data_IF_756958311142
#
_entry.id   IF_756958311142
#
_cell.length_a   1.000
_cell.length_b   1.000
_cell.length_c   1.000
_cell.angle_alpha   90.00
_cell.angle_beta   90.00
_cell.angle_gamma   90.00
#
_symmetry.space_group_name_H-M   'P 1'
#
loop_
_entity.id
_entity.type
_entity.pdbx_description
1 polymer ?
#
# COMPACT_ATOMS: atom_id res chain seq x y z
N UNK A 1 -44.18 -19.19 18.52
CA UNK A 1 -43.14 -20.23 17.82
C UNK A 1 -42.29 -19.11 17.63
N UNK A 2 -40.89 -19.17 18.74
CA UNK A 2 -39.68 -18.43 17.88
C UNK A 2 -39.25 -19.00 16.53
N UNK A 3 -39.36 -18.17 15.76
CA UNK A 3 -38.42 -17.94 14.20
C UNK A 3 -36.91 -18.37 14.59
N UNK A 4 -36.79 -19.87 14.34
CA UNK A 4 -35.44 -20.02 14.33
C UNK A 4 -34.73 -19.54 12.78
N UNK A 5 -33.97 -18.72 13.09
CA UNK A 5 -32.88 -18.42 12.26
C UNK A 5 -31.97 -19.31 11.28
N UNK A 6 -32.46 -19.49 10.17
CA UNK A 6 -31.05 -20.65 9.79
C UNK A 6 -29.76 -19.93 9.62
N UNK A 7 -28.89 -19.86 10.09
CA UNK A 7 -27.66 -19.39 10.06
C UNK A 7 -27.22 -19.81 8.41
N UNK A 8 -26.67 -18.86 8.08
CA UNK A 8 -26.05 -18.87 6.36
C UNK A 8 -25.01 -19.77 6.97
N UNK A 9 -24.31 -20.23 5.55
CA UNK A 9 -22.87 -20.99 5.42
C UNK A 9 -21.94 -20.19 6.05
N UNK A 10 -21.93 -18.67 5.72
CA UNK A 10 -21.06 -17.80 5.87
C UNK A 10 -21.15 -17.60 7.48
N UNK A 11 -21.94 -17.31 7.95
CA UNK A 11 -22.36 -17.44 10.00
C UNK A 11 -21.86 -18.55 11.01
N UNK A 12 -21.77 -19.65 10.08
CA UNK A 12 -21.27 -20.76 10.16
C UNK A 12 -19.51 -21.00 10.36
N UNK A 13 -18.83 -20.53 9.38
CA UNK A 13 -17.19 -20.12 9.11
C UNK A 13 -16.96 -19.01 10.07
N UNK A 14 -17.55 -18.01 10.32
CA UNK A 14 -17.61 -17.02 11.31
C UNK A 14 -17.38 -16.99 12.40
N UNK A 15 -18.33 -18.28 12.37
CA UNK A 15 -18.27 -19.08 14.16
C UNK A 15 -16.62 -20.02 14.78
N UNK A 16 -16.37 -20.08 13.72
CA UNK A 16 -15.02 -20.97 13.79
C UNK A 16 -13.59 -20.18 13.63
N UNK A 17 -13.69 -19.32 12.68
CA UNK A 17 -12.25 -18.09 12.98
C UNK A 17 -13.15 -16.82 13.41
N UNK A 18 -11.89 -16.34 14.39
CA UNK A 18 -12.79 -15.13 14.82
C UNK A 18 -12.78 -14.14 13.90
N UNK A 19 -13.67 -13.32 13.72
CA UNK A 19 -14.93 -12.54 13.04
C UNK A 19 -13.32 -11.57 12.02
N UNK A 20 -11.92 -11.15 13.12
CA UNK A 20 -11.10 -10.58 12.27
C UNK A 20 -10.35 -11.50 11.34
N UNK A 21 -10.13 -12.90 11.83
CA UNK A 21 -9.54 -13.73 10.88
C UNK A 21 -9.93 -14.32 9.50
N UNK A 22 -11.63 -14.51 9.70
CA UNK A 22 -12.52 -14.39 8.51
C UNK A 22 -12.54 -13.25 7.61
N UNK A 23 -12.18 -12.19 8.25
CA UNK A 23 -12.50 -11.13 7.37
C UNK A 23 -11.06 -10.41 6.71
N UNK A 24 -9.86 -11.00 7.20
CA UNK A 24 -8.50 -11.17 6.47
C UNK A 24 -8.53 -11.78 5.22
N UNK A 25 -9.16 -13.74 5.24
CA UNK A 25 -9.03 -14.23 4.30
C UNK A 25 -9.65 -14.09 3.23
N UNK A 26 -11.29 -13.65 3.51
CA UNK A 26 -12.14 -12.48 2.78
C UNK A 26 -11.18 -12.08 1.46
N UNK A 27 -10.43 -11.43 2.41
CA UNK A 27 -10.10 -9.95 1.75
C UNK A 27 -8.89 -10.57 0.49
N UNK A 28 -8.05 -11.86 1.14
CA UNK A 28 -6.82 -12.37 0.47
C UNK A 28 -7.53 -12.97 -0.66
N UNK A 29 -9.00 -13.76 -0.17
CA UNK A 29 -9.11 -14.68 -1.38
C UNK A 29 -9.82 -13.40 -2.80
N UNK A 30 -9.91 -11.80 -2.14
CA UNK A 30 -10.85 -11.18 -3.01
C UNK A 30 -9.87 -10.53 -3.98
N UNK A 31 -8.70 -10.19 -3.15
CA UNK A 31 -7.29 -9.99 -3.81
C UNK A 31 -6.38 -10.72 -4.83
N UNK A 32 -6.71 -12.15 -4.38
CA UNK A 32 -6.16 -12.94 -5.29
C UNK A 32 -6.49 -13.26 -6.88
N UNK A 33 -7.99 -13.64 -6.58
CA UNK A 33 -9.23 -13.43 -7.51
C UNK A 33 -8.76 -12.61 -8.47
N UNK A 34 -8.94 -11.16 -8.19
CA UNK A 34 -8.62 -9.93 -9.06
C UNK A 34 -7.35 -9.96 -9.68
N UNK A 35 -6.20 -10.61 -9.02
CA UNK A 35 -5.03 -10.18 -9.35
C UNK A 35 -5.07 -11.86 -10.87
N UNK A 36 -5.50 -12.60 -10.44
CA UNK A 36 -5.43 -13.61 -11.50
C UNK A 36 -6.46 -13.11 -12.93
N UNK A 37 -7.69 -12.57 -12.29
CA UNK A 37 -8.44 -12.07 -13.18
C UNK A 37 -7.73 -10.83 -14.21
N UNK A 38 -7.20 -9.95 -13.43
CA UNK A 38 -5.94 -9.24 -14.22
C UNK A 38 -4.55 -9.74 -15.25
N UNK A 39 -3.98 -10.60 -14.74
CA UNK A 39 -3.23 -11.32 -15.17
C UNK A 39 -3.80 -11.94 -16.63
N UNK A 40 -5.57 -12.82 -16.14
CA UNK A 40 -5.62 -13.47 -17.77
C UNK A 40 -6.32 -12.27 -19.14
N UNK A 41 -6.71 -10.73 -18.07
CA UNK A 41 -7.07 -10.07 -19.08
C UNK A 41 -5.71 -9.38 -19.87
N UNK A 42 -4.07 -9.63 -19.08
CA UNK A 42 -3.22 -8.82 -20.11
C UNK A 42 -2.59 -9.91 -20.79
N UNK A 43 -3.14 -10.89 -20.11
CA UNK A 43 -2.18 -12.18 -21.23
C UNK A 43 -3.21 -12.12 -23.06
N UNK A 44 -4.35 -11.59 -22.35
CA UNK A 44 -5.35 -11.77 -23.64
C UNK A 44 -6.42 -13.00 -23.58
N UNK A 45 -6.38 -14.31 -22.76
CA UNK A 45 -7.08 -14.94 -22.51
C UNK A 45 -7.99 -14.74 -21.80
N UNK A 46 -8.91 -14.05 -21.74
CA UNK A 46 -9.93 -13.78 -20.65
C UNK A 46 -11.17 -14.74 -21.77
N UNK A 47 -11.81 -15.73 -21.22
CA UNK A 47 -13.12 -16.06 -21.56
C UNK A 47 -14.66 -15.15 -22.05
N UNK A 48 -14.98 -15.09 -22.85
CA UNK A 48 -16.76 -14.33 -22.95
C UNK A 48 -17.49 -14.14 -21.53
N UNK A 49 -16.98 -15.50 -20.86
CA UNK A 49 -17.98 -14.95 -19.05
C UNK A 49 -17.17 -14.88 -18.40
N UNK A 50 -15.54 -14.24 -18.68
CA UNK A 50 -14.72 -13.34 -17.99
C UNK A 50 -14.88 -12.08 -18.20
N UNK A 51 -15.80 -12.10 -19.51
CA UNK A 51 -15.45 -10.61 -19.78
C UNK A 51 -17.65 -10.32 -19.46
N UNK A 52 -18.45 -11.07 -19.35
CA UNK A 52 -19.25 -11.03 -18.92
C UNK A 52 -19.65 -10.22 -17.27
N UNK A 53 -19.00 -11.28 -16.94
CA UNK A 53 -18.29 -10.97 -15.53
C UNK A 53 -17.95 -9.71 -14.79
N UNK A 54 -17.17 -9.11 -15.73
CA UNK A 54 -16.89 -7.58 -15.88
C UNK A 54 -17.31 -6.96 -16.66
N UNK A 55 -19.16 -7.29 -16.81
CA UNK A 55 -19.88 -6.37 -17.53
C UNK A 55 -19.13 -5.70 -19.37
N UNK A 56 -18.40 -6.01 -19.59
CA UNK A 56 -17.66 -6.32 -20.77
C UNK A 56 -18.18 -6.87 -21.88
N UNK A 57 -18.90 -8.36 -21.90
CA UNK A 57 -19.96 -9.10 -22.71
C UNK A 57 -21.44 -8.46 -22.65
N UNK A 58 -21.38 -7.11 -22.79
CA UNK A 58 -22.59 -6.22 -22.40
C UNK A 58 -22.21 -5.33 -24.10
N UNK A 59 -21.88 -5.53 -24.60
CA UNK A 59 -21.60 -4.49 -26.28
C UNK A 59 -23.19 -4.64 -26.90
N UNK A 60 -23.65 -5.53 -26.03
CA UNK A 60 -25.37 -5.64 -26.11
C UNK A 60 -26.06 -5.57 -25.31
N UNK A 61 -27.08 -4.53 -25.27
CA UNK A 61 -28.21 -4.16 -24.85
C UNK A 61 -28.53 -3.46 -23.48
N UNK A 62 -27.80 -3.38 -22.58
CA UNK A 62 -27.68 -2.35 -21.41
C UNK A 62 -26.73 -1.86 -21.17
N UNK A 63 -25.38 -1.97 -21.63
CA UNK A 63 -24.22 -1.29 -21.49
C UNK A 63 -24.33 0.22 -22.08
N UNK A 64 -24.90 1.47 -22.23
CA UNK A 64 -24.48 2.46 -22.95
C UNK A 64 -22.61 2.59 -23.71
N UNK A 65 -22.46 1.74 -24.13
CA UNK A 65 -21.36 2.10 -24.95
C UNK A 65 -21.98 3.43 -25.90
N UNK A 66 -21.21 4.84 -25.70
CA UNK A 66 -21.53 5.52 -26.26
C UNK A 66 -22.01 5.40 -27.62
N UNK A 67 -23.44 5.78 -28.23
CA UNK A 67 -23.57 5.88 -29.30
C UNK A 67 -22.69 6.89 -29.79
N UNK A 68 -21.88 6.50 -30.37
CA UNK A 68 -20.92 7.22 -31.49
C UNK A 68 -19.55 6.56 -31.11
N UNK A 69 -18.80 5.77 -30.28
CA UNK A 69 -18.07 5.17 -30.25
C UNK A 69 -17.79 3.71 -30.80
N UNK A 70 -17.30 4.04 -32.09
CA UNK A 70 -17.08 2.44 -33.27
C UNK A 70 -17.62 1.45 -33.17
N UNK A 71 -18.61 0.52 -33.32
CA UNK A 71 -18.97 -0.30 -32.06
C UNK A 71 -17.78 -1.23 -32.70
N UNK A 72 -17.53 -1.50 -30.90
CA UNK A 72 -16.99 -2.75 -30.29
C UNK A 72 -15.23 -2.08 -29.58
N UNK A 73 -15.00 -1.14 -30.36
CA UNK A 73 -13.43 -0.85 -29.99
C UNK A 73 -12.97 -0.01 -28.24
N UNK A 74 -13.05 -0.81 -27.51
CA UNK A 74 -12.77 -0.59 -26.19
C UNK A 74 -11.64 0.42 -26.07
N UNK A 75 -11.12 2.14 -25.77
CA UNK A 75 -10.36 2.73 -26.09
C UNK A 75 -9.09 2.43 -25.15
N UNK A 76 -8.81 1.47 -24.54
CA UNK A 76 -7.99 1.35 -23.37
C UNK A 76 -7.08 0.63 -23.47
N UNK A 77 -5.69 0.83 -23.51
CA UNK A 77 -4.86 -0.24 -23.90
C UNK A 77 -4.57 -0.89 -22.14
N UNK A 78 -4.57 -2.03 -22.17
CA UNK A 78 -4.39 -2.52 -20.96
C UNK A 78 -2.98 -3.12 -20.46
N UNK A 79 -2.28 -3.52 -21.58
CA UNK A 79 -0.78 -3.39 -21.54
C UNK A 79 0.10 -2.55 -20.67
N UNK A 80 0.07 -1.05 -21.50
CA UNK A 80 0.41 -0.09 -21.28
C UNK A 80 -0.07 1.03 -20.11
N UNK A 81 0.43 2.17 -19.41
CA UNK A 81 0.50 2.61 -19.06
C UNK A 81 1.19 4.42 -19.32
N UNK A 82 1.14 5.33 -19.14
CA UNK A 82 1.92 6.53 -19.45
C UNK A 82 3.19 6.43 -18.55
N UNK A 83 3.41 6.21 -17.49
CA UNK A 83 3.75 6.24 -16.27
C UNK A 83 5.18 4.86 -16.52
N UNK A 84 6.68 5.15 -16.93
CA UNK A 84 7.39 4.04 -17.33
C UNK A 84 7.57 3.08 -15.97
N UNK A 85 7.58 3.34 -14.89
CA UNK A 85 7.60 2.50 -13.80
C UNK A 85 6.46 1.88 -13.79
N UNK A 86 4.60 1.94 -13.85
CA UNK A 86 4.14 1.10 -13.79
C UNK A 86 3.64 0.07 -14.59
N UNK A 87 4.47 0.58 -15.93
CA UNK A 87 4.80 -0.19 -16.73
C UNK A 87 5.74 -1.68 -16.57
N UNK A 88 6.92 -1.34 -15.95
CA UNK A 88 7.72 -2.11 -15.29
C UNK A 88 6.93 -3.18 -14.29
N UNK A 89 5.52 -2.67 -13.60
CA UNK A 89 5.27 -3.52 -12.87
C UNK A 89 4.15 -4.14 -13.35
N UNK A 90 3.47 -3.85 -14.57
CA UNK A 90 2.59 -4.84 -15.26
C UNK A 90 3.47 -6.05 -15.98
N UNK A 91 4.85 -5.55 -16.46
CA UNK A 91 5.40 -6.70 -16.92
C UNK A 91 6.37 -7.31 -16.04
N UNK A 92 6.23 -7.24 -14.71
CA UNK A 92 7.23 -8.40 -13.98
C UNK A 92 6.52 -8.32 -12.55
N UNK A 93 5.33 -8.43 -12.35
CA UNK A 93 4.30 -8.22 -10.98
C UNK A 93 4.70 -9.12 -9.79
N UNK A 94 5.17 -10.38 -10.08
CA UNK A 94 6.03 -11.36 -8.92
C UNK A 94 6.71 -10.65 -8.33
N UNK A 95 8.14 -10.11 -9.25
CA UNK A 95 9.22 -9.38 -9.03
C UNK A 95 9.02 -7.99 -7.63
N UNK A 96 7.78 -7.20 -8.54
CA UNK A 96 7.00 -5.73 -7.59
C UNK A 96 6.51 -6.07 -6.37
N UNK A 97 6.09 -7.69 -6.25
CA UNK A 97 4.90 -8.02 -5.39
C UNK A 97 6.43 -8.35 -4.36
N UNK A 98 6.63 -9.16 -4.70
CA UNK A 98 8.21 -10.12 -3.85
C UNK A 98 9.67 -9.40 -3.21
N UNK A 99 9.78 -8.52 -4.42
CA UNK A 99 11.05 -7.86 -3.75
C UNK A 99 10.82 -6.35 -3.35
N UNK A 100 9.70 -5.59 -4.00
CA UNK A 100 9.43 -4.22 -3.43
C UNK A 100 8.05 -4.32 -2.86
N UNK A 101 7.56 -4.85 -2.10
CA UNK A 101 5.99 -5.02 -1.43
C UNK A 101 5.16 -4.61 -2.26
N UNK A 102 4.91 -4.01 -3.76
CA UNK A 102 4.15 -3.33 -4.42
C UNK A 102 3.42 -4.68 -5.35
N UNK A 103 1.98 -4.34 -4.22
CA UNK A 103 0.78 -5.65 -5.02
C UNK A 103 0.15 -4.38 -6.50
N UNK A 104 -0.36 -4.92 -7.26
CA UNK A 104 -1.16 -4.81 -8.61
C UNK A 104 -2.34 -5.33 -9.38
N UNK A 105 -3.34 -4.77 -9.15
CA UNK A 105 -4.57 -5.27 -9.94
C UNK A 105 -5.16 -3.96 -11.00
N UNK A 106 -5.95 -4.65 -12.39
CA UNK A 106 -6.18 -3.72 -12.61
C UNK A 106 -8.18 -3.59 -12.30
N UNK A 107 -8.56 -2.67 -12.13
CA UNK A 107 -9.44 -2.68 -11.06
C UNK A 107 -10.26 -1.63 -12.22
N UNK A 108 -12.07 -2.51 -12.87
CA UNK A 108 -12.46 -1.41 -13.66
C UNK A 108 -13.31 -0.97 -12.73
N UNK A 109 -13.42 0.58 -13.26
CA UNK A 109 -14.68 1.52 -12.78
C UNK A 109 -15.12 3.12 -13.34
N UNK A 110 -16.31 3.58 -13.06
CA UNK A 110 -16.49 4.40 -13.58
C UNK A 110 -15.63 5.88 -13.27
N UNK A 111 -15.83 6.66 -13.91
CA UNK A 111 -15.32 7.94 -13.83
C UNK A 111 -15.25 8.91 -12.76
N UNK A 112 -16.86 8.63 -12.61
CA UNK A 112 -17.19 8.70 -11.12
C UNK A 112 -16.67 8.36 -9.82
N UNK A 113 -16.58 7.33 -10.00
CA UNK A 113 -15.88 5.93 -8.87
C UNK A 113 -14.70 6.32 -8.75
N UNK A 114 -13.88 6.47 -9.59
CA UNK A 114 -11.99 7.15 -10.26
C UNK A 114 -11.96 8.16 -9.26
N UNK A 115 -12.88 9.17 -9.23
CA UNK A 115 -12.81 10.64 -8.76
C UNK A 115 -13.05 10.88 -7.23
N UNK A 116 -14.12 10.14 -6.72
CA UNK A 116 -14.16 9.66 -5.55
C UNK A 116 -13.43 9.00 -4.71
N UNK A 117 -12.54 8.42 -5.71
CA UNK A 117 -11.25 7.50 -5.24
C UNK A 117 -10.19 8.51 -4.58
N UNK A 118 -9.90 9.55 -5.75
CA UNK A 118 -9.17 10.52 -5.83
C UNK A 118 -9.04 11.60 -4.65
N UNK A 119 -10.45 11.86 -4.61
CA UNK A 119 -11.21 12.93 -3.71
C UNK A 119 -11.22 12.59 -1.88
N UNK A 120 -11.38 10.99 -1.65
CA UNK A 120 -10.97 10.46 -0.86
C UNK A 120 -9.50 10.36 0.05
N UNK A 121 -8.93 10.21 -0.69
CA UNK A 121 -7.21 10.42 -0.74
C UNK A 121 -6.51 11.31 -0.32
N UNK A 122 -6.87 12.14 -1.45
CA UNK A 122 -6.21 13.88 -1.61
C UNK A 122 -6.50 14.75 -0.89
N UNK A 123 -7.96 14.44 -0.18
CA UNK A 123 -8.91 15.36 0.10
C UNK A 123 -9.72 16.11 -0.82
N UNK A 124 -10.65 17.35 -0.91
CA UNK A 124 -10.41 18.17 -1.54
C UNK A 124 -9.08 19.07 -1.57
N UNK A 125 -8.89 19.41 -2.53
CA UNK A 125 -7.54 20.01 -2.47
C UNK A 125 -7.98 21.40 -1.21
N UNK A 126 -7.14 21.48 -0.11
CA UNK A 126 -7.20 22.33 0.99
C UNK A 126 -6.87 23.73 0.36
N UNK A 127 -6.37 24.13 -0.31
CA UNK A 127 -5.82 25.09 -1.10
C UNK A 127 -6.57 26.35 -2.04
N UNK A 128 -7.56 25.33 -2.90
CA UNK A 128 -8.40 25.74 -4.01
C UNK A 128 -9.51 25.64 -3.57
N UNK A 129 -10.47 24.63 -3.08
CA UNK A 129 -11.84 23.90 -2.73
C UNK A 129 -12.07 22.99 -4.01
N UNK A 130 -11.04 23.35 -4.69
CA UNK A 130 -11.78 22.62 -6.48
C UNK A 130 -11.72 21.28 -5.69
N UNK A 131 -12.59 20.19 -7.20
CA UNK A 131 -12.62 18.93 -7.23
C UNK A 131 -11.48 18.85 -7.92
N UNK A 132 -11.04 17.64 -8.17
CA UNK A 132 -9.58 17.23 -8.77
C UNK A 132 -9.77 17.29 -10.36
N UNK A 133 -11.28 16.98 -10.55
CA UNK A 133 -11.73 17.08 -12.27
C UNK A 133 -11.65 17.93 -12.82
N UNK A 134 -11.83 19.48 -11.84
CA UNK A 134 -11.80 21.00 -12.56
C UNK A 134 -10.31 20.88 -12.90
N UNK A 135 -9.45 20.43 -12.44
CA UNK A 135 -7.62 20.58 -12.76
C UNK A 135 -7.80 20.19 -14.32
N UNK A 136 -8.70 19.63 -15.38
CA UNK A 136 -8.30 19.20 -16.34
C UNK A 136 -8.18 20.03 -17.28
N UNK A 137 -7.55 20.14 -18.05
CA UNK A 137 -7.91 20.97 -19.74
C UNK A 137 -9.04 20.45 -20.14
N UNK A 138 -9.86 21.16 -20.24
CA UNK A 138 -11.09 20.96 -21.60
C UNK A 138 -11.00 20.89 -22.83
N UNK A 139 -10.05 21.47 -23.08
CA UNK A 139 -9.51 21.28 -24.67
C UNK A 139 -9.08 19.86 -24.77
N UNK A 140 -7.96 19.52 -24.05
CA UNK A 140 -7.39 17.94 -23.91
C UNK A 140 -8.23 17.08 -23.87
N UNK A 141 -9.45 17.20 -22.76
CA UNK A 141 -10.75 16.22 -22.61
C UNK A 141 -11.20 16.15 -24.08
N UNK A 142 -11.86 17.20 -24.74
CA UNK A 142 -12.07 17.03 -25.64
C UNK A 142 -11.82 16.22 -27.37
N UNK A 143 -10.50 16.55 -27.32
CA UNK A 143 -9.32 16.44 -27.82
C UNK A 143 -9.59 14.63 -27.49
N UNK A 144 -9.31 14.13 -26.51
CA UNK A 144 -9.22 12.87 -26.24
C UNK A 144 -10.44 12.25 -26.58
N UNK A 145 -11.60 13.01 -26.02
CA UNK A 145 -12.83 11.85 -26.44
C UNK A 145 -13.29 11.58 -28.06
N UNK A 146 -12.57 12.68 -29.14
CA UNK A 146 -13.02 12.53 -30.19
C UNK A 146 -11.87 11.53 -30.75
N UNK A 147 -10.31 11.56 -30.23
CA UNK A 147 -10.05 10.55 -30.65
C UNK A 147 -10.04 8.91 -29.76
N UNK A 148 -10.70 9.05 -29.07
CA UNK A 148 -11.31 7.37 -28.64
C UNK A 148 -12.47 7.07 -29.50
N UNK A 149 -13.64 8.49 -29.94
CA UNK A 149 -14.50 7.83 -30.64
C UNK A 149 -13.94 7.54 -31.47
N UNK A 150 -13.41 8.23 -32.47
CA UNK A 150 -12.31 7.79 -33.85
C UNK A 150 -11.64 6.44 -33.50
N UNK A 151 -11.54 5.57 -32.15
CA UNK A 151 -11.34 4.10 -31.88
C UNK A 151 -9.23 4.26 -31.86
N UNK A 152 -8.87 4.98 -31.36
CA UNK A 152 -7.12 5.51 -31.00
C UNK A 152 -7.56 4.65 -29.56
N UNK A 153 -6.51 4.25 -28.97
CA UNK A 153 -5.67 3.33 -28.06
C UNK A 153 -5.48 4.17 -26.95
N UNK A 154 -6.04 4.61 -25.79
CA UNK A 154 -5.45 5.40 -24.73
C UNK A 154 -4.82 4.37 -23.71
N UNK A 155 -3.55 4.73 -22.85
CA UNK A 155 -2.55 4.13 -21.91
C UNK A 155 -3.51 4.44 -20.50
N UNK A 156 -3.48 3.21 -20.16
CA UNK A 156 -4.33 3.18 -19.00
C UNK A 156 -4.11 3.48 -17.77
N UNK A 157 -5.28 4.43 -17.40
CA UNK A 157 -5.14 5.79 -16.30
C UNK A 157 -4.84 4.76 -14.51
N UNK A 158 -4.02 5.47 -14.00
CA UNK A 158 -3.83 4.46 -12.58
C UNK A 158 -4.01 5.46 -11.45
N UNK A 159 -3.82 4.25 -10.20
CA UNK A 159 -3.94 4.70 -8.83
C UNK A 159 -3.25 4.63 -8.17
N UNK A 160 -2.40 4.93 -7.34
CA UNK A 160 -1.29 4.93 -6.56
C UNK A 160 -1.33 5.04 -5.18
N UNK A 161 -1.72 3.77 -4.16
CA UNK A 161 -1.74 3.82 -2.78
C UNK A 161 -0.41 3.67 -2.46
N UNK A 162 0.29 4.40 -2.13
CA UNK A 162 1.34 4.78 -1.82
C UNK A 162 1.82 3.95 0.01
N UNK A 163 2.86 4.22 0.53
CA UNK A 163 2.63 4.17 2.19
C UNK A 163 2.13 5.52 2.62
N UNK A 164 1.70 5.57 4.18
CA UNK A 164 0.83 6.33 4.95
C UNK A 164 0.57 7.36 4.30
N UNK A 165 1.93 8.58 3.21
CA UNK A 165 1.78 9.53 3.36
C UNK A 165 1.54 9.84 1.89
N UNK A 166 1.62 8.66 0.96
CA UNK A 166 1.69 9.26 -0.80
C UNK A 166 0.47 8.30 -1.67
N UNK A 167 -0.05 9.39 -2.33
CA UNK A 167 -1.04 8.98 -3.06
C UNK A 167 -1.16 9.52 -4.15
N UNK A 168 -0.83 8.89 -5.60
CA UNK A 168 -0.56 9.02 -7.21
C UNK A 168 -1.63 8.82 -7.58
N UNK A 169 -1.76 9.85 -8.50
CA UNK A 169 -3.41 9.70 -9.62
C UNK A 169 -2.45 9.91 -10.91
N UNK A 170 -2.89 9.45 -12.20
CA UNK A 170 -2.59 9.48 -13.47
C UNK A 170 -3.52 9.57 -14.36
N UNK A 171 -3.75 10.12 -15.47
CA UNK A 171 -5.03 10.07 -16.57
C UNK A 171 -5.92 10.73 -16.32
N UNK A 172 -6.18 11.37 -15.43
CA UNK A 172 -6.84 12.61 -15.14
C UNK A 172 -7.98 12.81 -16.61
N UNK A 173 -7.20 13.51 -17.62
CA UNK A 173 -7.88 13.85 -19.01
C UNK A 173 -9.10 12.58 -19.75
N UNK A 174 -8.50 11.45 -19.56
CA UNK A 174 -8.13 10.14 -20.32
C UNK A 174 -9.56 9.78 -19.12
N UNK A 175 -10.46 9.50 -17.77
CA UNK A 175 -11.03 9.34 -16.98
C UNK A 175 -12.35 10.62 -17.21
N UNK A 176 -11.95 11.66 -18.04
CA UNK A 176 -12.85 12.95 -18.77
C UNK A 176 -13.56 12.52 -19.60
N UNK A 177 -12.94 12.16 -20.06
CA UNK A 177 -12.52 12.14 -22.16
C UNK A 177 -13.69 10.46 -22.24
N UNK A 178 -13.58 9.34 -20.84
CA UNK A 178 -14.54 8.40 -21.28
C UNK A 178 -15.93 8.76 -20.16
N UNK A 179 -15.39 9.89 -19.36
CA UNK A 179 -16.95 10.38 -18.56
C UNK A 179 -18.03 10.96 -19.63
N UNK A 180 -17.30 11.75 -20.59
CA UNK A 180 -18.02 12.27 -21.87
C UNK A 180 -18.68 11.65 -22.64
N UNK A 181 -18.01 10.69 -23.21
CA UNK A 181 -18.29 9.23 -23.85
C UNK A 181 -18.93 8.43 -23.16
N UNK A 182 -19.75 8.46 -22.06
CA UNK A 182 -20.26 8.03 -20.83
C UNK A 182 -20.13 6.37 -20.73
N UNK A 183 -18.89 6.31 -21.31
CA UNK A 183 -17.72 5.03 -20.50
C UNK A 183 -18.24 4.82 -19.06
N UNK A 184 -19.17 3.79 -18.73
CA UNK A 184 -18.98 3.37 -17.28
C UNK A 184 -18.18 3.04 -16.84
N UNK A 185 -17.34 1.95 -17.50
CA UNK A 185 -16.12 1.25 -17.21
C UNK A 185 -15.04 0.89 -17.49
N UNK A 186 -13.89 1.97 -17.23
CA UNK A 186 -12.60 2.15 -17.31
C UNK A 186 -11.79 1.18 -16.89
N UNK A 187 -10.75 0.61 -17.72
CA UNK A 187 -9.89 -0.24 -16.74
C UNK A 187 -9.01 0.60 -15.95
N UNK A 188 -8.51 0.45 -14.84
CA UNK A 188 -7.64 1.66 -13.98
C UNK A 188 -6.51 0.98 -13.22
N UNK A 189 -5.43 1.14 -13.27
CA UNK A 189 -4.08 0.09 -13.05
C UNK A 189 -4.05 0.74 -11.18
N UNK A 190 -4.51 -0.45 -10.15
CA UNK A 190 -4.64 -0.10 -8.81
C UNK A 190 -3.39 -0.44 -8.20
N UNK A 191 -2.09 0.36 -7.98
CA UNK A 191 -1.05 0.11 -6.83
C UNK A 191 -1.02 -0.13 -5.76
N UNK A 192 -0.86 -0.93 -4.83
CA UNK A 192 -0.48 -0.93 -3.49
C UNK A 192 0.57 -1.21 -2.74
N UNK A 193 1.34 -0.75 -2.01
CA UNK A 193 2.24 -1.18 -0.98
C UNK A 193 1.95 -1.98 0.02
N UNK A 194 2.29 -3.17 0.63
CA UNK A 194 2.55 -3.94 0.97
C UNK A 194 2.89 -4.18 2.18
N UNK A 195 3.95 -2.86 2.38
CA UNK A 195 4.78 -2.41 3.30
C UNK A 195 3.46 -2.43 4.91
N UNK A 196 2.33 -1.74 4.94
CA UNK A 196 1.47 -2.22 6.16
C UNK A 196 0.99 -3.42 5.76
N UNK A 197 1.34 -4.31 5.52
CA UNK A 197 0.82 -6.47 5.47
C UNK A 197 2.15 -6.62 6.38
N UNK A 198 3.52 -6.04 5.92
CA UNK A 198 4.85 -6.75 5.95
C UNK A 198 5.13 -6.04 7.26
N UNK A 199 4.92 -5.13 7.26
CA UNK A 199 5.42 -4.24 9.40
C UNK A 199 4.11 -5.31 10.27
N UNK A 200 2.60 -5.41 9.78
CA UNK A 200 2.15 -5.88 10.59
C UNK A 200 2.36 -7.54 10.87
N UNK A 201 3.36 -8.31 10.05
CA UNK A 201 3.69 -9.73 10.24
C UNK A 201 5.05 -9.44 10.54
N UNK A 202 6.10 -8.63 10.55
CA UNK A 202 7.45 -8.09 11.39
C UNK A 202 7.40 -7.67 13.00
N UNK A 203 5.75 -7.56 13.36
CA UNK A 203 5.65 -7.29 14.85
C UNK A 203 5.20 -8.60 15.20
N UNK A 204 4.46 -9.67 14.31
CA UNK A 204 4.18 -10.80 15.06
C UNK A 204 5.44 -11.90 15.17
N UNK A 205 6.69 -11.81 14.51
CA UNK A 205 7.58 -12.55 14.66
C UNK A 205 8.12 -12.34 16.02
N UNK A 206 8.09 -13.75 16.99
CA UNK A 206 8.62 -13.64 18.24
C UNK A 206 9.81 -13.43 18.33
N UNK A 207 10.63 -12.25 18.93
CA UNK A 207 11.67 -12.10 19.13
C UNK A 207 12.72 -13.23 18.73
N UNK A 208 13.04 -13.93 18.38
CA UNK A 208 14.41 -15.19 17.79
C UNK A 208 15.10 -14.80 17.20
N UNK A 209 16.31 -13.83 17.72
CA UNK A 209 16.96 -12.97 17.55
C UNK A 209 18.08 -12.90 18.51
N UNK A 210 19.39 -14.29 18.65
CA UNK A 210 20.50 -14.30 19.54
C UNK A 210 21.49 -13.17 19.44
N UNK A 211 21.35 -12.53 18.33
CA UNK A 211 22.26 -11.15 18.08
C UNK A 211 22.06 -9.53 18.84
N UNK A 212 21.30 -9.36 19.17
CA UNK A 212 21.45 -8.32 19.89
C UNK A 212 22.31 -8.77 21.20
N UNK A 213 22.57 -9.73 22.02
CA UNK A 213 23.68 -10.06 22.94
C UNK A 213 25.44 -10.00 22.70
N UNK A 214 25.38 -9.97 21.67
CA UNK A 214 26.56 -9.46 21.39
C UNK A 214 27.25 -7.90 21.61
N UNK A 215 26.62 -7.18 21.24
CA UNK A 215 26.50 -5.69 20.89
C UNK A 215 25.69 -4.90 22.04
N UNK A 216 25.40 -5.31 23.54
CA UNK A 216 24.91 -4.41 24.60
C UNK A 216 26.20 -4.48 25.56
N UNK A 217 26.16 -3.13 25.70
CA UNK A 217 28.00 -3.12 26.50
C UNK A 217 27.90 -4.01 27.96
N UNK A 218 28.04 -4.41 28.17
CA UNK A 218 28.28 -5.31 29.87
C UNK A 218 27.15 -4.72 30.67
N UNK A 219 27.21 -3.27 30.66
CA UNK A 219 26.97 -2.57 31.65
C UNK A 219 25.06 -2.81 31.35
N UNK A 220 25.09 -2.62 30.53
CA UNK A 220 23.18 -2.27 29.88
C UNK A 220 22.56 -3.52 29.46
N UNK A 221 23.53 -4.28 30.04
CA UNK A 221 23.05 -6.31 29.71
C UNK A 221 22.41 -6.16 31.27
N UNK A 222 23.14 -6.14 32.08
CA UNK A 222 22.28 -5.58 33.33
C UNK A 222 21.62 -4.86 33.48
N UNK A 223 21.07 -4.17 33.17
CA UNK A 223 19.75 -3.21 33.33
C UNK A 223 19.13 -3.77 32.46
N UNK A 224 19.25 -4.74 30.95
CA UNK A 224 18.45 -5.35 30.30
C UNK A 224 17.85 -6.42 31.62
N UNK A 225 18.75 -7.57 31.91
CA UNK A 225 18.39 -8.56 32.49
C UNK A 225 17.40 -8.00 33.97
N UNK A 226 17.79 -7.25 34.90
CA UNK A 226 16.73 -6.86 35.91
C UNK A 226 15.46 -6.16 35.12
N UNK A 227 15.56 -5.91 34.59
CA UNK A 227 13.62 -5.34 34.00
C UNK A 227 13.48 -6.51 33.54
N UNK A 228 14.20 -7.05 32.49
CA UNK A 228 13.27 -8.68 32.27
C UNK A 228 12.72 -9.32 33.61
N UNK A 229 13.32 -9.55 34.61
CA UNK A 229 12.83 -9.99 35.77
C UNK A 229 11.49 -9.49 36.43
N UNK A 230 11.69 -7.99 36.04
CA UNK A 230 10.25 -7.86 36.54
C UNK A 230 9.53 -7.88 35.39
N UNK A 231 9.49 -8.60 34.89
CA UNK A 231 8.41 -9.03 33.79
C UNK A 231 7.72 -7.96 32.46
N UNK A 232 8.70 -6.98 32.53
CA UNK A 232 8.65 -5.41 31.78
C UNK A 232 8.79 -5.58 30.34
N UNK A 233 7.98 -5.53 29.45
CA UNK A 233 8.25 -5.07 28.04
C UNK A 233 9.34 -4.22 27.77
N UNK A 234 10.01 -4.85 26.47
CA UNK A 234 11.32 -3.72 25.99
C UNK A 234 10.54 -2.37 25.68
N UNK A 235 9.38 -1.92 25.61
CA UNK A 235 8.54 -0.79 25.30
C UNK A 235 8.53 -0.35 26.61
N UNK A 236 7.92 -0.62 27.33
CA UNK A 236 7.70 -0.12 29.12
C UNK A 236 9.12 0.49 29.45
N UNK A 237 10.27 -0.14 29.27
CA UNK A 237 11.43 0.13 29.58
C UNK A 237 11.52 0.99 28.65
N UNK A 238 11.79 0.90 27.29
CA UNK A 238 12.17 2.60 26.93
C UNK A 238 11.25 3.53 27.17
N UNK A 239 10.31 3.58 27.38
CA UNK A 239 9.40 4.25 27.79
C UNK A 239 9.65 5.07 29.31
N UNK A 240 10.36 4.40 29.59
CA UNK A 240 10.93 5.16 31.08
C UNK A 240 11.99 5.82 31.36
N UNK A 241 12.64 5.74 30.45
CA UNK A 241 14.01 6.61 30.29
C UNK A 241 13.59 8.13 29.92
N UNK A 242 13.97 8.97 31.26
CA UNK A 242 13.59 10.22 31.07
C UNK A 242 14.26 10.94 29.77
N UNK A 243 13.27 12.31 29.02
CA UNK A 243 14.02 13.21 27.82
C UNK A 243 14.61 11.69 26.87
N UNK A 244 13.52 11.14 26.38
CA UNK A 244 13.19 10.39 25.33
C UNK A 244 14.37 10.84 24.05
N UNK A 245 15.60 10.87 23.18
CA UNK A 245 16.61 11.14 22.66
C UNK A 245 15.07 10.89 21.38
N UNK A 246 15.02 12.39 20.68
CA UNK A 246 13.92 12.10 19.44
C UNK A 246 15.59 11.49 18.43
N UNK A 247 15.11 9.81 18.52
CA UNK A 247 16.39 9.12 17.45
C UNK A 247 15.27 9.30 15.72
N UNK A 248 15.86 10.41 15.84
CA UNK A 248 15.86 10.88 14.31
C UNK A 248 16.48 9.03 14.02
N UNK A 249 15.43 8.39 13.04
CA UNK A 249 15.61 6.93 12.52
C UNK A 249 16.74 7.21 11.50
N UNK A 250 17.93 6.62 11.99
CA UNK A 250 19.06 6.58 11.60
C UNK A 250 19.24 5.34 10.71
N UNK A 251 19.40 5.61 9.23
CA UNK A 251 19.41 4.54 8.32
C UNK A 251 20.62 4.50 8.00
N UNK A 252 20.51 2.76 8.75
CA UNK A 252 21.96 2.11 8.51
C UNK A 252 21.90 1.32 7.01
N UNK A 253 22.94 2.25 6.29
CA UNK A 253 23.57 1.88 5.08
C UNK A 253 24.60 1.04 5.17
N UNK A 254 24.23 -0.10 5.01
CA UNK A 254 25.21 -1.15 4.66
C UNK A 254 26.43 -0.67 2.62
N UNK A 255 27.34 0.00 3.16
CA UNK A 255 28.11 -0.31 1.97
C UNK A 255 29.54 -0.96 2.21
N UNK A 256 29.96 -2.20 1.01
CA UNK A 256 30.57 -3.44 1.08
C UNK A 256 30.26 -4.78 0.65
N UNK A 257 30.60 -5.29 -0.76
CA UNK A 257 30.46 -6.36 -1.05
C UNK A 257 31.69 -7.53 -0.50
N UNK A 258 31.15 -8.36 0.70
CA UNK A 258 32.10 -8.98 1.41
C UNK A 258 31.59 -9.35 2.91
N UNK A 259 32.32 -10.37 3.04
CA UNK A 259 31.47 -10.63 4.80
C UNK A 259 32.35 -10.13 5.52
N UNK A 260 32.94 -8.89 5.84
CA UNK A 260 33.28 -8.14 6.76
C UNK A 260 33.36 -6.72 6.45
N UNK A 261 31.60 -6.53 5.83
CA UNK A 261 30.88 -5.21 5.89
C UNK A 261 30.89 -4.39 7.27
N UNK A 262 32.16 -3.16 7.19
CA UNK A 262 31.85 -2.28 8.52
C UNK A 262 30.16 -1.80 8.60
N UNK A 263 29.97 -1.65 9.49
CA UNK A 263 28.80 -0.16 10.14
C UNK A 263 29.31 0.87 10.06
N UNK A 264 29.11 1.59 9.52
CA UNK A 264 29.07 3.10 9.53
C UNK A 264 27.77 4.07 10.37
N UNK A 265 27.72 4.42 11.69
CA UNK A 265 26.67 5.52 11.55
C UNK A 265 27.07 6.40 10.85
N UNK A 266 25.81 7.25 10.07
CA UNK A 266 26.37 8.67 9.64
C UNK A 266 24.97 8.99 10.51
N UNK A 267 25.61 9.61 11.85
CA UNK A 267 24.82 10.76 12.28
C UNK A 267 26.03 12.01 11.81
N UNK A 268 25.33 13.18 11.26
CA UNK A 268 25.90 14.73 11.48
C UNK A 268 26.74 14.85 12.41
N UNK A 269 28.06 14.59 12.20
CA UNK A 269 28.89 15.08 13.01
C UNK A 269 29.35 14.15 14.70
N UNK A 270 29.08 13.41 14.67
CA UNK A 270 29.60 12.20 15.90
C UNK A 270 29.68 10.65 15.35
N UNK A 271 30.71 10.56 16.13
CA UNK A 271 31.63 8.87 15.59
C UNK A 271 30.79 8.01 16.62
N UNK A 272 30.57 6.73 16.31
CA UNK A 272 30.13 5.69 16.75
C UNK A 272 30.66 5.56 18.42
N UNK A 273 31.76 5.72 18.30
CA UNK A 273 32.36 5.84 19.97
C UNK A 273 31.89 6.81 20.96
N UNK A 274 31.69 7.82 20.08
CA UNK A 274 30.90 9.32 21.16
C UNK A 274 29.49 9.19 21.21
N UNK A 275 28.69 8.57 20.50
CA UNK A 275 27.41 7.84 20.54
C UNK A 275 27.36 6.76 21.83
N UNK A 276 28.09 5.87 22.15
CA UNK A 276 28.22 4.69 22.55
C UNK A 276 28.74 5.54 24.15
N UNK A 277 29.64 5.99 24.14
CA UNK A 277 29.70 7.01 25.10
C UNK A 277 29.15 8.38 25.69
N UNK A 278 27.93 8.35 25.03
CA UNK A 278 27.01 9.91 25.58
C UNK A 278 26.06 8.86 25.99
N UNK A 279 25.68 7.87 25.85
CA UNK A 279 24.45 6.71 26.41
C UNK A 279 25.08 5.98 27.36
N UNK A 280 26.59 5.83 27.58
CA UNK A 280 27.09 5.25 28.45
C UNK A 280 27.03 5.92 30.01
N UNK A 281 27.48 7.33 29.57
CA UNK A 281 27.58 8.75 30.57
C UNK A 281 25.86 8.90 30.92
N UNK A 282 24.81 9.12 29.87
CA UNK A 282 23.25 9.34 30.68
C UNK A 282 22.78 7.98 31.23
N UNK A 283 23.60 6.85 31.05
CA UNK A 283 22.56 5.63 31.72
C UNK A 283 23.21 5.67 33.19
N UNK A 284 24.64 5.94 33.32
CA UNK A 284 25.64 6.25 34.56
C UNK A 284 24.24 7.43 35.43
N UNK A 285 24.74 8.49 34.87
CA UNK A 285 23.43 9.29 35.50
C UNK A 285 22.00 9.32 36.15
N UNK A 286 21.31 8.55 35.14
CA UNK A 286 20.28 7.74 35.31
C UNK A 286 20.38 7.39 36.94
N UNK A 287 21.37 5.75 36.80
CA UNK A 287 21.83 5.16 37.70
C UNK A 287 22.30 6.09 39.22
N UNK A 288 22.75 6.85 39.19
CA UNK A 288 23.35 7.89 40.21
C UNK A 288 21.88 8.87 40.86
N UNK A 289 20.66 8.90 40.20
CA UNK A 289 19.94 9.69 40.35
C UNK A 289 19.36 9.06 41.49
N UNK A 290 18.76 9.60 42.56
CA UNK A 290 18.35 8.33 43.86
C UNK A 290 17.01 8.39 43.59
N UNK A 291 16.92 7.15 43.32
CA UNK A 291 15.22 6.63 42.91
C UNK A 291 14.37 7.21 44.06
N UNK A 292 13.39 8.17 43.81
CA UNK A 292 12.16 8.61 44.24
C UNK A 292 11.30 7.71 45.11
N UNK A 293 12.09 8.00 46.43
CA UNK A 293 11.77 6.90 47.82
C UNK A 293 10.58 7.51 48.05
N UNK A 294 9.08 7.74 47.15
CA UNK A 294 8.09 7.83 48.00
C UNK A 294 6.67 8.21 46.36
N UNK A 295 6.78 7.18 46.14
CA UNK A 295 5.07 6.22 45.39
C UNK A 295 5.11 5.08 45.62
#
# INVERSE_FOLDING_TARGET
>A
MPRVMRRTPATEEAATYGYGDFLKEIIQRKLASDAAQSDRMLAGTMTKEDMLDIGLAGVGAGTKIARGVGKGKFPFNLKTTDVPLWNAILKKPAYHKEAKGIERSIDFMSPEKYFEKVERKLGIERETGKPHKDWADPEIVKKYAKEMEEGAKFPMPGLEYGNKAYFGQEGRHRMLAAEMLGIDRVPVLVMRSLEKALEKKKWKMPITRPHLASTVPKEAAAIVEKYKSQGLTYDAFVNQIPDKPQFAYHQWTFRGEGPLAKATVTTKGTSLDEFEEMVADRLRKFAETPAWSSF
#
